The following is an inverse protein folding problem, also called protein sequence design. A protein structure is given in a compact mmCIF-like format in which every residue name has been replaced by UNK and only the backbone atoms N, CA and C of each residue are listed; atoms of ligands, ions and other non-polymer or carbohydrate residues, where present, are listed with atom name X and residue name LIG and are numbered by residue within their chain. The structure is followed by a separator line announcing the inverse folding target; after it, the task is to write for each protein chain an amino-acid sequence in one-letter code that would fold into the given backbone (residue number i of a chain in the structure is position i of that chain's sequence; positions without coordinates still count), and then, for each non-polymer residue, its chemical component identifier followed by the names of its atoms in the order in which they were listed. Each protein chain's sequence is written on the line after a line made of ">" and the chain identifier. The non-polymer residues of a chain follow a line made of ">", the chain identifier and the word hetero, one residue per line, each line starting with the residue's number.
data_IF_478212622944
#
_entry.id   IF_478212622944
#
_cell.length_a   1.000
_cell.length_b   1.000
_cell.length_c   1.000
_cell.angle_alpha   90.00
_cell.angle_beta   90.00
_cell.angle_gamma   90.00
#
_symmetry.space_group_name_H-M   'P 1'
#
loop_
_entity.id
_entity.type
_entity.pdbx_description
1 polymer ?
#
# COMPACT_ATOMS: atom_id res chain seq x y z
N UNK A 1 2.70 -1.88 6.74
CA UNK A 1 1.23 -1.78 6.19
C UNK A 1 0.53 -0.90 7.43
N UNK A 2 0.30 -1.57 8.36
CA UNK A 2 -0.37 -1.00 9.67
C UNK A 2 -0.06 0.20 9.95
N UNK A 3 1.24 0.94 9.43
CA UNK A 3 1.52 2.14 10.18
C UNK A 3 1.29 3.08 8.80
N UNK A 4 1.19 2.66 7.42
CA UNK A 4 0.50 3.58 7.14
C UNK A 4 -1.35 3.56 7.28
N UNK A 5 -2.23 2.60 7.39
CA UNK A 5 -3.49 2.89 8.11
C UNK A 5 -3.59 4.01 8.94
N UNK A 6 -2.59 3.95 9.97
CA UNK A 6 -2.72 4.99 11.13
C UNK A 6 -2.47 6.20 10.31
N UNK A 7 -1.67 5.93 9.49
CA UNK A 7 -1.37 8.00 8.61
C UNK A 7 -2.47 8.32 8.35
N UNK A 8 -3.24 7.06 7.55
CA UNK A 8 -4.23 7.73 6.28
C UNK A 8 -5.78 7.40 7.26
N UNK A 9 -5.96 7.14 8.47
CA UNK A 9 -7.09 7.50 9.61
C UNK A 9 -7.00 8.77 10.46
N UNK A 10 -8.73 8.83 10.74
CA UNK A 10 -8.37 9.84 11.46
C UNK A 10 -8.53 9.68 12.95
N UNK A 11 -7.72 10.02 13.79
CA UNK A 11 -8.21 9.93 15.40
C UNK A 11 -9.78 10.22 16.08
N UNK A 12 -10.24 9.63 17.11
CA UNK A 12 -9.42 8.84 18.50
C UNK A 12 -9.27 8.22 18.34
N UNK A 13 -7.78 7.33 18.10
CA UNK A 13 -7.26 6.39 18.75
C UNK A 13 -6.71 5.92 20.31
N UNK A 14 -7.86 5.10 21.32
CA UNK A 14 -7.15 5.07 22.41
C UNK A 14 -6.36 5.41 23.30
N UNK A 15 -6.22 6.30 23.76
CA UNK A 15 -4.88 6.92 24.59
C UNK A 15 -4.49 6.07 25.60
N UNK A 16 -2.88 5.99 25.61
CA UNK A 16 -2.14 5.07 26.01
C UNK A 16 -2.27 5.31 27.16
N UNK A 17 -2.19 4.55 27.75
CA UNK A 17 -2.18 4.38 29.48
C UNK A 17 -0.49 5.50 29.68
N UNK A 18 -0.50 6.23 30.24
CA UNK A 18 0.91 7.07 30.35
C UNK A 18 1.88 5.57 31.73
N UNK A 19 3.20 5.04 30.38
CA UNK A 19 3.77 3.88 31.15
C UNK A 19 4.87 5.00 31.50
N UNK A 20 5.46 4.64 32.97
CA UNK A 20 6.61 5.49 33.44
C UNK A 20 8.12 5.14 32.62
N UNK A 21 8.13 6.84 31.61
CA UNK A 21 9.89 6.09 30.96
C UNK A 21 10.60 5.68 31.80
N UNK A 22 10.65 4.71 31.08
CA UNK A 22 12.31 4.06 31.03
C UNK A 22 13.65 4.58 30.87
N UNK A 23 14.49 4.94 32.08
CA UNK A 23 15.33 5.80 31.66
C UNK A 23 16.85 5.00 31.32
N UNK A 24 16.52 3.56 30.61
CA UNK A 24 17.61 2.83 29.96
C UNK A 24 18.26 3.49 28.70
N UNK A 25 19.52 4.26 29.02
CA UNK A 25 19.89 4.32 27.71
C UNK A 25 20.49 3.47 26.71
N UNK A 26 20.44 2.15 27.41
CA UNK A 26 20.67 1.10 26.46
C UNK A 26 19.08 0.65 25.34
N UNK A 27 17.89 1.07 25.88
CA UNK A 27 16.67 1.29 25.39
C UNK A 27 15.93 2.49 25.67
N UNK A 28 16.06 3.36 25.32
CA UNK A 28 15.01 4.38 25.78
C UNK A 28 13.85 4.05 24.70
N UNK A 29 12.52 4.29 25.83
CA UNK A 29 11.30 3.60 24.91
C UNK A 29 10.79 5.06 24.13
N UNK A 30 11.52 4.94 22.83
CA UNK A 30 11.22 5.75 22.19
C UNK A 30 9.89 5.33 21.30
N UNK A 31 8.46 6.63 21.86
CA UNK A 31 7.66 6.16 21.26
C UNK A 31 7.45 6.39 19.64
N UNK A 32 6.79 5.09 19.05
CA UNK A 32 6.99 5.26 17.64
C UNK A 32 5.83 6.32 17.04
N UNK A 33 6.45 7.51 16.72
CA UNK A 33 4.93 8.48 16.13
C UNK A 33 4.24 8.33 15.12
N UNK A 34 4.22 6.89 15.01
CA UNK A 34 3.41 6.39 13.95
C UNK A 34 2.52 5.27 14.90
N UNK A 35 3.00 4.67 16.14
CA UNK A 35 2.48 3.97 16.61
C UNK A 35 1.60 4.54 17.56
N UNK A 36 1.52 5.65 17.89
CA UNK A 36 0.76 5.99 19.00
C UNK A 36 -0.42 7.15 18.21
N UNK A 37 -1.19 7.69 18.49
CA UNK A 37 -2.04 8.68 18.40
C UNK A 37 -1.62 9.66 18.81
N UNK A 38 -0.43 9.53 19.17
CA UNK A 38 0.32 11.44 19.80
C UNK A 38 0.41 11.97 18.71
N UNK A 39 -0.42 13.56 19.16
CA UNK A 39 -0.26 14.56 18.08
C UNK A 39 1.18 15.34 18.47
N UNK A 40 2.11 14.62 19.41
CA UNK A 40 3.39 14.93 20.09
C UNK A 40 4.60 13.88 19.67
N UNK A 41 5.41 14.21 19.96
CA UNK A 41 6.71 13.20 20.19
C UNK A 41 7.89 13.67 20.85
N UNK A 42 8.53 12.91 21.71
CA UNK A 42 10.20 13.26 22.86
C UNK A 42 11.20 12.58 21.76
N UNK A 43 12.06 13.85 21.89
CA UNK A 43 13.66 13.96 21.64
C UNK A 43 14.45 13.18 22.42
N UNK A 44 13.72 13.07 23.69
CA UNK A 44 15.00 13.25 25.18
C UNK A 44 14.34 12.21 26.59
N UNK A 45 12.76 11.60 26.12
CA UNK A 45 11.98 11.21 26.61
C UNK A 45 11.53 12.57 28.14
N UNK A 46 11.76 13.81 28.02
CA UNK A 46 11.35 14.41 28.95
C UNK A 46 10.59 15.79 28.14
N UNK A 47 11.24 15.69 27.37
CA UNK A 47 10.27 17.09 26.04
C UNK A 47 8.91 16.29 25.38
N UNK A 48 8.44 17.43 24.81
CA UNK A 48 7.21 17.17 24.22
C UNK A 48 6.71 18.26 22.89
N UNK A 49 7.27 17.38 22.22
CA UNK A 49 6.68 18.90 20.71
C UNK A 49 5.66 18.37 19.82
N UNK A 50 4.88 19.04 19.20
CA UNK A 50 3.51 18.51 18.50
C UNK A 50 4.78 18.16 17.08
N UNK A 51 3.95 16.83 17.08
CA UNK A 51 4.14 16.50 15.87
C UNK A 51 3.50 16.87 14.39
N UNK A 52 3.71 16.73 13.29
CA UNK A 52 3.45 17.52 11.78
C UNK A 52 1.86 17.30 12.11
N UNK A 53 1.79 15.85 12.20
CA UNK A 53 -0.04 15.84 12.37
C UNK A 53 -0.57 16.15 13.53
N UNK A 54 -0.46 17.14 14.61
CA UNK A 54 -0.86 18.16 15.33
C UNK A 54 -1.91 19.34 14.65
N UNK A 55 -1.10 19.25 13.14
CA UNK A 55 -1.69 20.80 12.60
C UNK A 55 -2.61 20.03 11.84
N UNK A 56 -4.13 20.48 11.46
CA UNK A 56 -5.41 19.87 10.61
C UNK A 56 -4.54 20.00 8.85
N UNK A 57 -3.75 21.14 9.13
CA UNK A 57 -3.79 20.99 7.49
C UNK A 57 -2.64 20.29 7.01
N UNK A 58 -1.70 20.23 8.22
CA UNK A 58 -0.65 18.70 7.78
C UNK A 58 -1.37 17.24 8.25
N UNK A 59 -2.44 17.14 8.81
CA UNK A 59 -3.35 16.22 9.01
C UNK A 59 -3.64 14.80 7.93
N UNK A 60 -3.27 15.77 6.62
CA UNK A 60 -3.91 14.85 5.55
C UNK A 60 -1.93 13.85 4.62
N UNK A 61 -1.86 12.58 5.14
CA UNK A 61 -1.22 12.02 4.46
C UNK A 61 -1.12 11.15 3.70
N UNK A 62 0.09 11.51 2.72
CA UNK A 62 0.01 11.10 1.22
C UNK A 62 0.92 9.80 1.34
N UNK A 63 0.08 8.54 1.44
CA UNK A 63 1.24 7.02 0.51
C UNK A 63 1.18 7.20 -0.56
N UNK A 64 2.15 6.71 -1.00
CA UNK A 64 2.80 6.47 -2.58
C UNK A 64 2.97 4.56 -2.45
N UNK A 65 2.25 4.02 -2.86
CA UNK A 65 2.52 1.90 -3.54
C UNK A 65 2.73 1.63 -4.43
N UNK A 66 3.44 0.88 -5.05
CA UNK A 66 4.06 0.14 -5.62
C UNK A 66 3.17 -1.12 -5.30
N UNK A 67 1.94 -1.62 -6.05
CA UNK A 67 0.81 -2.84 -5.65
C UNK A 67 2.05 -4.21 -6.34
N UNK A 68 2.88 -3.93 -7.33
CA UNK A 68 3.46 -5.06 -8.45
C UNK A 68 4.41 -5.56 -6.87
N UNK A 69 5.08 -5.07 -5.86
CA UNK A 69 5.98 -5.20 -4.80
C UNK A 69 7.29 -6.44 -5.58
N UNK A 70 7.50 -5.69 -7.02
CA UNK A 70 8.65 -5.99 -7.86
C UNK A 70 8.65 -5.09 -8.81
N UNK A 71 9.89 -4.45 -9.01
CA UNK A 71 10.00 -3.70 -10.68
C UNK A 71 9.89 -5.19 -11.81
N UNK A 72 9.35 -4.96 -12.26
CA UNK A 72 8.85 -5.40 -13.70
C UNK A 72 8.71 -4.17 -14.97
N UNK A 73 9.86 -4.66 -16.30
CA UNK A 73 9.99 -4.46 -17.21
C UNK A 73 9.55 -5.05 -18.00
N UNK A 74 8.85 -4.71 -19.03
CA UNK A 74 8.24 -5.17 -20.75
C UNK A 74 7.76 -4.56 -21.39
N UNK A 75 8.42 -4.93 -22.88
CA UNK A 75 8.14 -3.79 -23.93
C UNK A 75 6.92 -3.41 -24.63
N UNK A 76 5.44 -4.19 -23.82
CA UNK A 76 4.31 -4.00 -23.97
C UNK A 76 3.75 -3.37 -22.81
N UNK A 77 4.43 -3.01 -22.09
CA UNK A 77 4.14 -2.21 -20.75
C UNK A 77 3.21 -3.16 -19.42
N UNK A 78 2.67 -4.29 -20.13
CA UNK A 78 1.82 -5.12 -19.11
C UNK A 78 2.28 -5.40 -17.49
N UNK A 79 1.22 -4.87 -16.83
CA UNK A 79 1.39 -4.45 -15.66
C UNK A 79 1.57 -5.71 -14.78
N UNK A 80 2.20 -6.51 -13.74
CA UNK A 80 2.16 -7.79 -12.87
C UNK A 80 0.58 -7.69 -12.17
N UNK A 81 0.80 -8.92 -11.23
CA UNK A 81 -0.64 -8.92 -10.72
C UNK A 81 -0.47 -7.91 -9.49
N UNK A 82 -1.52 -7.02 -8.83
CA UNK A 82 -1.21 -6.19 -7.76
C UNK A 82 -1.56 -7.28 -6.47
N UNK A 83 -0.72 -7.02 -5.42
CA UNK A 83 -0.38 -7.86 -3.95
C UNK A 83 -1.52 -7.28 -2.99
N UNK A 84 -2.28 -8.09 -2.81
CA UNK A 84 -3.78 -7.77 -1.74
C UNK A 84 -3.37 -6.35 -0.71
N UNK A 85 -2.19 -6.67 -0.42
CA UNK A 85 -2.34 -5.51 0.99
C UNK A 85 -2.30 -4.45 0.68
N UNK A 86 -2.21 -4.14 -0.52
CA UNK A 86 -3.12 -2.54 -1.14
C UNK A 86 -4.77 -2.66 -0.68
N UNK A 87 -5.17 -3.50 -0.47
CA UNK A 87 -6.77 -3.54 0.01
C UNK A 87 -6.78 -2.94 1.56
N UNK A 88 -5.43 -3.52 2.23
CA UNK A 88 -6.25 -2.83 3.26
C UNK A 88 -5.93 -1.52 3.99
N UNK A 89 -5.44 -0.90 2.90
CA UNK A 89 -5.59 0.61 3.20
C UNK A 89 -6.59 1.43 2.80
N UNK A 90 -7.81 0.48 1.72
CA UNK A 90 -8.70 1.11 1.65
C UNK A 90 -9.87 0.85 2.07
N UNK A 91 -10.18 -1.10 2.95
CA UNK A 91 -11.04 -1.30 3.56
C UNK A 91 -10.76 -1.23 5.24
N UNK A 92 -9.50 -0.91 5.58
CA UNK A 92 -9.35 -0.22 7.68
C UNK A 92 -9.01 0.89 7.74
N UNK A 93 -8.70 1.66 6.70
CA UNK A 93 -8.51 3.04 7.39
C UNK A 93 -9.87 3.67 7.16
N UNK A 94 -10.06 4.95 8.40
CA UNK A 94 -11.46 5.59 8.61
C UNK A 94 -10.84 7.12 8.79
N UNK A 95 -11.42 7.77 7.94
CA UNK A 95 -12.13 7.83 6.84
C UNK A 95 -11.36 6.96 5.71
N UNK A 96 -12.40 6.71 4.76
CA UNK A 96 -11.81 5.71 3.45
C UNK A 96 -10.91 7.36 2.90
N UNK A 97 -9.99 6.62 1.72
CA UNK A 97 -8.89 7.47 2.24
C UNK A 97 -9.38 7.39 0.13
N UNK A 98 -8.94 9.03 -0.06
CA UNK A 98 -8.93 8.81 -1.79
C UNK A 98 -7.43 8.17 -2.47
N UNK A 99 -8.29 7.45 -3.59
CA UNK A 99 -7.01 6.91 -4.67
C UNK A 99 -6.93 7.90 -5.74
N UNK A 100 -5.78 8.02 -5.97
CA UNK A 100 -5.52 8.17 -7.41
C UNK A 100 -4.50 7.45 -8.14
N UNK A 101 -4.67 6.56 -9.15
CA UNK A 101 -3.90 5.62 -9.39
C UNK A 101 -3.05 6.54 -10.87
N UNK A 102 -1.78 6.08 -10.75
CA UNK A 102 -0.52 6.49 -11.08
C UNK A 102 -0.27 5.45 -11.96
N UNK A 103 0.33 5.88 -13.33
CA UNK A 103 0.87 4.70 -14.77
C UNK A 103 1.72 5.30 -15.11
N UNK A 104 3.18 4.71 -14.88
CA UNK A 104 4.66 5.53 -14.76
C UNK A 104 5.17 4.13 -16.22
N UNK A 105 5.80 5.22 -17.12
CA UNK A 105 6.71 4.25 -18.02
C UNK A 105 7.83 5.27 -18.39
N UNK A 106 8.70 4.24 -19.35
CA UNK A 106 10.19 5.19 -19.45
C UNK A 106 11.12 5.09 -18.79
N UNK A 107 10.87 4.35 -17.27
CA UNK A 107 12.44 4.26 -16.73
C UNK A 107 13.19 3.10 -16.84
N UNK A 108 12.69 2.04 -17.40
CA UNK A 108 12.89 1.06 -18.27
C UNK A 108 13.76 1.10 -19.39
N UNK A 109 13.35 2.52 -20.18
CA UNK A 109 14.58 2.79 -21.09
C UNK A 109 15.78 3.76 -20.62
N UNK A 110 15.86 4.40 -19.75
CA UNK A 110 16.69 4.66 -18.61
C UNK A 110 17.79 3.69 -18.03
N UNK A 111 17.17 2.78 -17.10
CA UNK A 111 17.38 2.07 -16.41
C UNK A 111 16.90 0.64 -16.36
N UNK A 112 17.46 0.34 -17.54
CA UNK A 112 17.13 -1.37 -18.20
C UNK A 112 17.33 -2.14 -17.03
N UNK A 113 17.11 -3.37 -16.83
CA UNK A 113 17.96 -4.33 -16.03
C UNK A 113 18.71 -5.10 -16.63
N UNK A 114 18.64 -5.36 -17.86
CA UNK A 114 19.92 -6.23 -18.68
C UNK A 114 20.72 -5.44 -18.57
N UNK A 115 21.11 -4.32 -18.08
CA UNK A 115 22.30 -3.20 -18.27
C UNK A 115 23.62 -3.84 -17.68
N UNK A 116 24.61 -3.51 -19.09
CA UNK A 116 25.96 -3.76 -18.73
C UNK A 116 26.45 -2.69 -17.31
N UNK A 117 27.97 -3.13 -17.48
CA UNK A 117 28.97 -2.06 -16.81
C UNK A 117 29.09 -0.72 -17.78
N UNK A 118 29.01 0.65 -17.12
CA UNK A 118 28.91 0.62 -15.83
C UNK A 118 27.19 0.43 -15.67
N UNK A 119 27.15 -0.01 -14.27
CA UNK A 119 25.66 -0.34 -13.65
C UNK A 119 24.75 0.96 -13.83
N UNK A 120 25.88 2.14 -12.85
CA UNK A 120 24.93 3.18 -11.83
C UNK A 120 24.11 3.93 -12.87
N UNK A 121 25.08 4.23 -14.52
CA UNK A 121 25.02 4.88 -15.56
C UNK A 121 23.71 5.20 -15.83
N UNK A 122 22.22 6.40 -16.06
CA UNK A 122 21.52 6.46 -16.48
C UNK A 122 22.00 6.22 -18.10
N UNK A 123 20.99 5.92 -19.17
CA UNK A 123 20.95 6.60 -20.20
C UNK A 123 20.29 7.70 -20.77
N UNK A 124 21.22 8.69 -21.21
CA UNK A 124 20.61 10.12 -21.01
C UNK A 124 19.40 10.39 -22.44
N UNK A 125 18.76 11.10 -22.86
CA UNK A 125 17.69 11.30 -23.85
C UNK A 125 16.59 10.48 -24.13
N UNK A 126 16.15 9.77 -22.78
CA UNK A 126 14.86 9.16 -23.13
C UNK A 126 13.98 9.94 -21.86
N UNK A 127 12.27 9.53 -22.78
CA UNK A 127 11.63 10.14 -21.78
C UNK A 127 11.00 9.26 -21.18
N UNK A 128 10.53 10.14 -19.57
CA UNK A 128 9.92 9.60 -18.63
C UNK A 128 8.57 9.94 -18.86
N UNK A 129 7.64 8.60 -18.50
CA UNK A 129 6.09 9.90 -18.40
C UNK A 129 5.56 9.12 -17.14
N UNK A 130 4.90 10.29 -16.22
CA UNK A 130 3.79 10.34 -15.09
C UNK A 130 2.62 10.95 -15.88
N UNK A 131 1.55 9.33 -15.61
CA UNK A 131 0.19 10.12 -15.69
C UNK A 131 -0.82 9.59 -14.86
N UNK A 132 -1.18 10.40 -14.62
CA UNK A 132 -2.66 10.29 -13.36
C UNK A 132 -3.98 10.26 -13.75
N UNK A 133 -4.20 9.32 -13.31
CA UNK A 133 -5.85 9.36 -13.25
C UNK A 133 -6.51 10.36 -12.72
N UNK A 134 -7.78 10.41 -12.91
CA UNK A 134 -8.93 10.53 -12.18
C UNK A 134 -8.81 10.72 -10.46
N UNK A 135 -9.20 11.14 -9.29
CA UNK A 135 -9.61 10.88 -7.93
C UNK A 135 -10.49 10.27 -7.90
N UNK A 136 -10.63 9.16 -7.28
CA UNK A 136 -11.39 7.81 -6.82
C UNK A 136 -11.89 8.06 -5.61
N UNK A 137 -12.96 8.62 -5.21
CA UNK A 137 -13.66 9.13 -3.48
C UNK A 137 -13.83 6.89 -3.32
N UNK A 138 -12.79 6.51 -2.61
CA UNK A 138 -12.77 5.13 -1.88
C UNK A 138 -14.33 4.89 -1.31
N UNK A 139 -14.41 5.96 -0.57
CA UNK A 139 -15.85 5.85 0.10
C UNK A 139 -16.89 5.58 -0.57
N UNK A 140 -16.74 6.31 -1.45
CA UNK A 140 -18.14 5.76 -2.41
C UNK A 140 -18.18 4.70 -3.43
N UNK A 141 -16.74 4.54 -4.58
CA UNK A 141 -16.83 3.75 -5.44
C UNK A 141 -16.15 2.06 -4.58
N UNK A 142 -16.12 2.38 -3.42
CA UNK A 142 -15.91 0.56 -2.80
C UNK A 142 -16.27 0.63 -1.55
N UNK A 143 -17.67 1.26 -1.12
CA UNK A 143 -18.65 1.54 -0.32
C UNK A 143 -18.94 -0.01 0.13
N UNK A 144 -19.33 -0.69 -1.14
CA UNK A 144 -20.12 -2.39 -0.66
C UNK A 144 -18.71 -3.33 0.31
N UNK A 145 -17.81 -3.06 -0.21
CA UNK A 145 -16.24 -3.92 0.23
C UNK A 145 -16.46 -3.46 1.34
N UNK A 146 -16.18 -2.22 1.96
CA UNK A 146 -16.27 -1.41 3.40
C UNK A 146 -17.36 -2.15 4.11
N UNK A 147 -18.54 -2.06 3.79
CA UNK A 147 -19.56 -2.33 4.23
C UNK A 147 -19.36 -3.89 5.10
N UNK A 148 -19.22 -4.99 3.96
CA UNK A 148 -18.64 -6.24 4.05
C UNK A 148 -17.46 -6.47 5.02
N UNK A 149 -16.94 -5.71 4.88
CA UNK A 149 -15.27 -5.59 5.91
C UNK A 149 -15.93 -5.55 7.16
N UNK A 150 -17.01 -3.84 7.07
CA UNK A 150 -17.21 -4.01 8.66
C UNK A 150 -18.15 -4.75 9.43
N UNK A 151 -19.23 -5.57 8.61
CA UNK A 151 -20.02 -6.65 8.92
C UNK A 151 -18.61 -7.72 9.46
N UNK A 152 -17.98 -7.68 8.53
CA UNK A 152 -16.92 -8.82 9.13
C UNK A 152 -16.47 -8.79 10.21
N UNK A 153 -16.01 -7.39 10.34
CA UNK A 153 -14.94 -7.42 11.76
C UNK A 153 -16.31 -7.21 13.02
N UNK A 154 -17.00 -6.27 12.69
CA UNK A 154 -18.32 -6.53 13.65
C UNK A 154 -18.78 -7.99 14.45
N UNK A 155 -18.67 -9.14 13.54
CA UNK A 155 -18.51 -10.72 13.74
C UNK A 155 -17.72 -10.92 14.37
N UNK A 156 -16.38 -10.68 14.16
CA UNK A 156 -15.24 -11.28 15.22
C UNK A 156 -15.28 -10.45 16.33
N UNK A 157 -15.62 -9.15 16.46
CA UNK A 157 -15.65 -8.71 17.52
C UNK A 157 -16.64 -9.48 18.91
N UNK A 158 -18.15 -9.74 17.94
CA UNK A 158 -18.99 -10.25 18.60
C UNK A 158 -18.13 -11.75 18.90
N UNK A 159 -17.53 -12.53 18.59
CA UNK A 159 -16.58 -13.71 18.84
C UNK A 159 -16.02 -13.71 20.18
N UNK A 160 -15.42 -12.54 20.42
CA UNK A 160 -14.35 -12.17 21.40
C UNK A 160 -13.28 -11.70 20.77
N UNK A 161 -12.80 -11.20 19.38
CA UNK A 161 -11.89 -10.32 18.87
C UNK A 161 -11.28 -9.07 19.42
N UNK A 162 -10.28 -9.15 19.72
CA UNK A 162 -9.73 -7.84 20.48
C UNK A 162 -9.64 -6.94 19.11
N UNK A 163 -10.16 -5.53 20.06
CA UNK A 163 -10.40 -4.73 18.43
C UNK A 163 -9.77 -3.64 18.57
N UNK A 164 -9.18 -3.11 19.70
CA UNK A 164 -8.44 -1.98 20.18
C UNK A 164 -7.92 -0.79 19.04
N UNK A 165 -6.73 -1.89 18.52
CA UNK A 165 -5.32 -1.36 18.12
C UNK A 165 -5.67 -1.05 16.46
N UNK A 166 -5.87 0.29 15.76
CA UNK A 166 -5.99 0.49 14.25
C UNK A 166 -5.30 -0.10 13.62
N UNK A 167 -5.36 -0.64 12.48
CA UNK A 167 -4.17 -1.14 11.24
C UNK A 167 -3.83 -2.39 11.86
N UNK A 168 -4.07 -3.15 13.02
CA UNK A 168 -3.51 -4.53 13.58
C UNK A 168 -4.83 -5.16 13.38
N UNK A 169 -4.74 -6.71 12.62
CA UNK A 169 -5.87 -7.65 12.76
C UNK A 169 -5.32 -8.40 13.10
N UNK A 170 -5.76 -8.96 14.03
CA UNK A 170 -5.00 -10.32 15.13
C UNK A 170 -6.30 -11.44 14.89
N UNK A 171 -7.10 -11.27 14.34
CA UNK A 171 -8.00 -12.23 14.44
C UNK A 171 -7.62 -13.08 12.98
N UNK A 172 -8.43 -14.52 13.15
CA UNK A 172 -7.62 -15.56 12.01
C UNK A 172 -8.81 -15.00 11.22
N UNK A 173 -9.99 -15.44 11.24
CA UNK A 173 -10.95 -15.26 10.07
C UNK A 173 -10.75 -13.77 9.60
N UNK A 174 -10.23 -12.88 10.28
CA UNK A 174 -10.52 -11.58 9.43
C UNK A 174 -9.08 -11.34 8.69
N UNK A 175 -8.14 -12.23 8.91
CA UNK A 175 -6.55 -12.61 8.56
C UNK A 175 -6.73 -13.24 7.41
N UNK A 176 -7.06 -14.88 7.60
CA UNK A 176 -7.17 -16.10 6.74
C UNK A 176 -8.52 -16.40 6.28
N UNK A 177 -9.83 -16.08 6.75
CA UNK A 177 -10.96 -16.19 6.30
C UNK A 177 -11.13 -15.94 4.93
N UNK A 178 -12.25 -17.33 4.21
CA UNK A 178 -12.23 -17.18 3.30
C UNK A 178 -12.48 -15.99 2.84
N UNK A 179 -13.93 -15.26 2.93
CA UNK A 179 -14.77 -14.05 3.12
C UNK A 179 -13.23 -13.07 3.00
N UNK A 180 -12.97 -12.49 3.82
CA UNK A 180 -11.82 -11.67 3.89
C UNK A 180 -11.06 -11.53 2.94
N UNK A 181 -10.35 -13.03 2.43
CA UNK A 181 -9.69 -12.90 1.05
C UNK A 181 -10.31 -12.33 -0.17
N UNK A 182 -11.44 -13.39 -0.16
CA UNK A 182 -12.54 -12.92 -0.80
C UNK A 182 -12.77 -11.26 -1.31
N UNK A 183 -12.88 -10.58 -0.33
CA UNK A 183 -12.94 -8.92 0.05
C UNK A 183 -11.76 -8.21 -0.66
N UNK A 184 -10.56 -8.89 -0.11
CA UNK A 184 -9.27 -8.00 -0.33
C UNK A 184 -9.19 -8.42 -1.91
N UNK A 185 -8.96 -9.48 -2.47
CA UNK A 185 -8.99 -9.87 -3.86
C UNK A 185 -9.89 -8.92 -4.79
N UNK A 186 -10.81 -8.91 -4.43
CA UNK A 186 -12.25 -7.95 -5.21
C UNK A 186 -11.71 -6.46 -5.18
N UNK A 187 -11.23 -6.04 -3.77
CA UNK A 187 -10.85 -4.77 -3.91
C UNK A 187 -9.56 -4.53 -4.79
N UNK A 188 -8.64 -5.73 -4.38
CA UNK A 188 -7.18 -5.24 -5.60
C UNK A 188 -7.28 -5.39 -6.67
N UNK A 189 -8.21 -6.24 -7.21
CA UNK A 189 -8.66 -6.49 -8.61
C UNK A 189 -9.47 -5.04 -8.78
N UNK A 190 -10.16 -4.15 -8.63
CA UNK A 190 -10.90 -2.38 -9.05
C UNK A 190 -9.60 -1.85 -8.60
N UNK A 191 -8.61 -1.88 -7.99
CA UNK A 191 -7.53 -0.84 -7.74
C UNK A 191 -6.79 -1.57 -9.00
N UNK A 192 -6.36 -2.25 -9.24
CA UNK A 192 -6.26 -2.65 -10.67
C UNK A 192 -6.47 -2.24 -12.24
N UNK A 193 -7.98 -1.92 -12.00
CA UNK A 193 -8.81 -1.76 -13.12
C UNK A 193 -8.63 0.18 -13.42
N UNK A 194 -8.47 1.16 -12.35
CA UNK A 194 -8.08 1.87 -11.54
C UNK A 194 -6.83 2.43 -12.70
N UNK A 195 -5.93 1.84 -12.39
CA UNK A 195 -4.54 1.54 -13.33
C UNK A 195 -4.65 1.46 -14.70
N UNK A 196 -5.05 0.18 -14.79
CA UNK A 196 -5.57 -0.18 -15.96
C UNK A 196 -6.07 1.02 -17.10
N UNK A 197 -6.55 1.48 -16.78
CA UNK A 197 -8.13 2.60 -17.24
C UNK A 197 -7.12 3.92 -17.69
N UNK A 198 -6.31 4.40 -16.75
CA UNK A 198 -4.60 5.48 -16.48
C UNK A 198 -3.72 4.61 -17.74
N UNK A 199 -3.56 3.28 -17.72
CA UNK A 199 -2.85 3.13 -19.06
C UNK A 199 -3.25 2.72 -20.58
N UNK A 200 -4.82 2.52 -20.31
CA UNK A 200 -5.63 2.92 -22.01
C UNK A 200 -5.41 4.31 -22.22
N UNK A 201 -6.09 5.14 -21.25
CA UNK A 201 -5.58 6.45 -21.61
C UNK A 201 -4.56 7.22 -22.31
N UNK A 202 -3.12 6.07 -22.30
CA UNK A 202 -2.12 6.10 -22.61
C UNK A 202 -1.41 5.61 -23.93
N UNK A 203 -2.69 5.14 -24.53
CA UNK A 203 -2.86 4.08 -25.88
C UNK A 203 -2.23 2.60 -25.55
N UNK A 204 -1.77 2.67 -24.61
CA UNK A 204 -1.73 0.89 -24.60
C UNK A 204 -2.84 0.24 -24.59
N UNK A 205 -2.73 -1.29 -25.14
CA UNK A 205 -4.15 -2.47 -25.41
C UNK A 205 -4.34 -2.69 -24.47
N UNK A 206 -5.51 -3.27 -24.39
CA UNK A 206 -5.79 -4.16 -22.71
C UNK A 206 -4.64 -5.52 -23.24
N UNK A 207 -4.87 -5.89 -21.61
CA UNK A 207 -3.63 -7.18 -20.96
C UNK A 207 -4.63 -8.18 -21.23
N UNK A 208 -3.77 -9.48 -21.46
CA UNK A 208 -4.34 -10.30 -21.09
C UNK A 208 -4.90 -10.28 -19.25
N UNK A 209 -5.98 -10.68 -19.50
CA UNK A 209 -6.92 -10.90 -17.48
C UNK A 209 -5.90 -11.99 -16.99
N UNK A 210 -5.53 -12.66 -17.26
CA UNK A 210 -4.27 -13.36 -16.38
C UNK A 210 -3.09 -13.13 -15.95
N UNK A 211 -2.70 -11.69 -16.77
CA UNK A 211 -1.61 -10.82 -16.30
C UNK A 211 -1.55 -9.96 -14.94
N UNK A 212 -3.31 -10.15 -14.33
CA UNK A 212 -3.71 -9.65 -13.36
C UNK A 212 -3.87 -10.67 -11.64
N UNK A 213 -3.17 -12.14 -12.06
CA UNK A 213 -3.48 -13.34 -11.05
C UNK A 213 -2.62 -13.89 -10.61
N UNK A 214 -2.26 -13.91 -9.57
CA UNK A 214 -1.12 -14.37 -8.94
C UNK A 214 -0.39 -15.72 -9.46
N UNK A 215 -1.74 -16.49 -9.53
CA UNK A 215 -1.20 -18.05 -10.40
C UNK A 215 -0.11 -18.03 -11.18
N UNK A 216 -0.68 -16.88 -12.70
CA UNK A 216 0.50 -17.01 -13.98
C UNK A 216 1.55 -16.40 -13.59
N UNK A 217 2.01 -15.59 -12.24
CA UNK A 217 3.21 -14.97 -12.18
C UNK A 217 3.86 -16.22 -11.01
N UNK A 218 3.43 -16.88 -10.48
CA UNK A 218 3.37 -17.97 -9.56
C UNK A 218 4.56 -18.76 -10.91
N UNK A 219 4.37 -19.49 -11.80
CA UNK A 219 4.25 -20.13 -12.75
C UNK A 219 5.73 -19.78 -13.54
N UNK A 220 5.93 -18.75 -13.57
CA UNK A 220 6.94 -17.95 -13.97
C UNK A 220 8.28 -17.95 -13.09
N UNK A 221 8.34 -18.50 -11.59
CA UNK A 221 9.15 -18.41 -10.60
C UNK A 221 9.55 -16.93 -10.01
N UNK A 222 10.40 -17.03 -8.79
CA UNK A 222 10.63 -16.10 -8.11
C UNK A 222 11.85 -14.91 -8.42
N UNK A 223 12.70 -15.97 -9.59
CA UNK A 223 13.88 -15.07 -10.11
C UNK A 223 13.76 -14.40 -10.38
N UNK A 224 15.13 -13.21 -10.49
CA UNK A 224 15.75 -12.41 -11.01
C UNK A 224 16.29 -12.21 -12.37
N UNK A 225 16.17 -11.55 -13.19
CA UNK A 225 16.74 -11.03 -14.40
C UNK A 225 15.77 -11.60 -15.54
N UNK A 226 16.16 -11.79 -16.62
CA UNK A 226 15.22 -12.37 -17.52
C UNK A 226 14.17 -13.60 -17.82
N UNK A 227 12.85 -12.97 -17.54
CA UNK A 227 11.78 -14.17 -17.83
C UNK A 227 11.61 -14.87 -18.70
N UNK A 228 10.60 -16.13 -18.80
CA UNK A 228 10.35 -16.66 -20.44
C UNK A 228 9.38 -15.89 -21.23
N UNK A 229 9.02 -15.04 -20.39
CA UNK A 229 7.53 -14.43 -21.24
C UNK A 229 8.14 -12.55 -21.86
N UNK A 230 9.61 -12.54 -21.62
CA UNK A 230 10.51 -11.96 -22.24
C UNK A 230 10.30 -10.90 -21.32
N UNK A 231 9.61 -10.42 -20.28
CA UNK A 231 9.83 -9.38 -19.06
C UNK A 231 11.43 -9.65 -18.49
N UNK A 232 11.62 -8.51 -17.61
CA UNK A 232 12.78 -8.32 -16.70
C UNK A 232 11.93 -8.17 -15.25
N UNK A 233 12.36 -9.14 -14.03
CA UNK A 233 12.01 -8.36 -13.14
C UNK A 233 13.34 -8.54 -11.96
N UNK A 234 12.91 -7.59 -10.78
CA UNK A 234 14.15 -7.50 -9.46
C UNK A 234 13.03 -7.38 -8.30
N UNK A 235 13.85 -8.00 -7.36
CA UNK A 235 13.34 -7.65 -5.77
C UNK A 235 13.76 -5.93 -5.73
N UNK A 236 12.65 -5.59 -4.74
CA UNK A 236 12.64 -3.99 -4.73
C UNK A 236 13.39 -3.81 -2.88
#
# INVERSE_FOLDING_TARGET
>A
MTQAIRLLSHGPFSAPIATAASLSLKTPDITDPFSGAHLTYSTDGLDTFPAPSAYASRRHAWVHIFPEGRVHQKEDKTMRYFRWGVSRLILEAEPAPDLVPIFIEGFDSIMHESRGFPRPIPRAGKDVTVTFGDKIDTGDAFRDLREKWAALKQHAVQQGAESDELGVVRDEQLMHGAEAVRLREECTMRVREAVLAVRRSRGWPDEDPKCGLFETWAMEGAGEGRMADGSYTKDT
#
